data_IF_680997745343
#
_entry.id   IF_680997745343
#
_cell.length_a   1.000
_cell.length_b   1.000
_cell.length_c   1.000
_cell.angle_alpha   90.00
_cell.angle_beta   90.00
_cell.angle_gamma   90.00
#
_symmetry.space_group_name_H-M   'P 1'
#
loop_
_entity.id
_entity.type
_entity.pdbx_description
1 polymer ?
#
# COMPACT_ATOMS: atom_id res chain seq x y z
N UNK A 1 29.54 12.56 -14.16
CA UNK A 1 29.41 11.27 -15.19
C UNK A 1 27.79 10.70 -15.50
N UNK A 2 27.37 11.52 -16.76
CA UNK A 2 26.00 11.21 -16.45
C UNK A 2 25.65 10.34 -17.50
N UNK A 3 25.28 9.54 -17.43
CA UNK A 3 24.75 8.59 -18.32
C UNK A 3 22.96 8.69 -19.05
N UNK A 4 22.69 8.37 -19.91
CA UNK A 4 21.53 8.34 -20.40
C UNK A 4 21.00 7.02 -20.63
N UNK A 5 19.55 7.09 -19.91
CA UNK A 5 19.20 5.91 -19.92
C UNK A 5 18.17 5.66 -20.97
N UNK A 6 18.20 4.78 -21.71
CA UNK A 6 17.00 4.90 -23.32
C UNK A 6 16.97 3.22 -23.36
N UNK A 7 15.62 3.01 -24.55
CA UNK A 7 15.11 1.80 -25.02
C UNK A 7 15.14 1.74 -26.32
N UNK A 8 16.57 1.05 -27.60
CA UNK A 8 16.47 1.30 -28.31
C UNK A 8 15.89 0.15 -29.49
N UNK A 9 14.78 0.32 -29.86
CA UNK A 9 14.64 -0.52 -31.12
C UNK A 9 15.43 -1.69 -31.55
N UNK A 10 15.31 -2.99 -31.78
CA UNK A 10 16.45 -3.74 -31.73
C UNK A 10 17.55 -4.21 -30.81
N UNK A 11 17.53 -3.72 -29.57
CA UNK A 11 18.29 -4.01 -28.73
C UNK A 11 17.68 -5.04 -27.83
N UNK A 12 18.10 -6.40 -27.66
CA UNK A 12 17.62 -7.50 -27.01
C UNK A 12 18.59 -8.20 -26.31
N UNK A 13 17.97 -8.82 -24.85
CA UNK A 13 18.91 -9.69 -24.20
C UNK A 13 19.16 -10.91 -24.76
N UNK A 14 20.40 -11.37 -24.94
CA UNK A 14 21.09 -12.59 -25.95
C UNK A 14 20.21 -13.47 -25.01
N UNK A 15 19.82 -14.17 -23.54
CA UNK A 15 19.30 -14.81 -23.32
C UNK A 15 17.89 -15.00 -23.60
N UNK A 16 16.99 -14.08 -23.53
CA UNK A 16 15.63 -14.21 -23.48
C UNK A 16 14.62 -13.34 -24.39
N UNK A 17 15.61 -12.97 -25.21
CA UNK A 17 15.24 -12.06 -26.48
C UNK A 17 14.26 -10.59 -26.36
N UNK A 18 14.32 -10.46 -25.25
CA UNK A 18 13.24 -9.40 -24.48
C UNK A 18 14.02 -8.20 -24.53
N UNK A 19 13.63 -7.33 -25.09
CA UNK A 19 14.13 -5.74 -24.71
C UNK A 19 14.88 -5.19 -23.38
N UNK A 20 15.96 -4.65 -23.79
CA UNK A 20 16.53 -4.65 -22.71
C UNK A 20 17.02 -2.76 -22.56
N UNK A 21 17.50 -2.34 -21.41
CA UNK A 21 17.57 -0.86 -21.12
C UNK A 21 18.58 -0.79 -21.38
N UNK A 22 19.32 0.31 -22.02
CA UNK A 22 20.65 0.36 -21.93
C UNK A 22 21.14 2.04 -21.64
N UNK A 23 22.42 2.16 -20.94
CA UNK A 23 22.80 2.84 -20.32
C UNK A 23 24.62 3.34 -21.02
N UNK A 24 24.37 4.76 -21.70
CA UNK A 24 25.10 5.05 -22.00
C UNK A 24 26.37 6.46 -21.63
N UNK A 25 27.23 6.85 -21.26
CA UNK A 25 27.73 7.95 -20.58
C UNK A 25 27.46 8.58 -22.06
N UNK A 26 27.24 10.43 -21.42
CA UNK A 26 26.91 11.26 -22.52
C UNK A 26 28.44 12.04 -22.55
N UNK A 27 29.43 11.97 -21.39
CA UNK A 27 30.59 12.77 -21.44
C UNK A 27 31.58 12.11 -22.70
N UNK A 28 31.71 10.83 -22.78
CA UNK A 28 32.52 10.01 -23.57
C UNK A 28 32.51 9.02 -24.24
N UNK A 29 32.66 8.55 -25.13
CA UNK A 29 32.36 6.98 -25.68
C UNK A 29 33.41 6.01 -24.74
N UNK A 30 34.53 6.29 -24.73
CA UNK A 30 35.90 5.87 -23.88
C UNK A 30 34.92 5.00 -22.55
N UNK A 31 34.16 5.47 -22.36
CA UNK A 31 33.27 5.12 -20.56
C UNK A 31 32.39 3.80 -20.18
N UNK A 32 32.25 2.91 -20.00
CA UNK A 32 31.69 1.50 -19.96
C UNK A 32 30.21 2.28 -19.95
N UNK A 33 29.87 1.08 -21.70
CA UNK A 33 28.45 1.54 -21.65
C UNK A 33 27.57 -0.11 -21.05
N UNK A 34 26.67 -0.14 -20.74
CA UNK A 34 26.00 -1.30 -20.18
C UNK A 34 24.55 -1.68 -20.68
N UNK A 35 23.93 -2.68 -20.83
CA UNK A 35 22.86 -3.13 -20.87
C UNK A 35 22.12 -3.71 -19.44
N UNK A 36 21.03 -3.93 -19.00
CA UNK A 36 20.51 -4.64 -18.13
C UNK A 36 19.29 -5.37 -18.72
N UNK A 37 18.77 -6.33 -18.58
CA UNK A 37 18.26 -7.38 -18.46
C UNK A 37 17.12 -7.93 -16.93
N UNK A 38 16.02 -7.04 -16.83
CA UNK A 38 15.54 -6.91 -15.76
C UNK A 38 14.63 -8.59 -15.79
N UNK A 39 13.79 -9.19 -16.94
CA UNK A 39 13.58 -10.32 -16.72
C UNK A 39 14.88 -11.30 -16.60
N UNK A 40 15.99 -11.40 -16.93
CA UNK A 40 17.07 -12.38 -16.66
C UNK A 40 17.74 -12.28 -15.51
N UNK A 41 17.37 -10.79 -14.56
CA UNK A 41 18.15 -10.01 -13.69
C UNK A 41 20.22 -10.03 -14.37
N UNK A 42 20.78 -9.96 -15.02
CA UNK A 42 21.34 -9.62 -16.13
C UNK A 42 22.04 -8.59 -16.12
N UNK A 43 23.22 -8.20 -16.21
CA UNK A 43 23.88 -7.00 -16.65
C UNK A 43 24.99 -7.18 -17.16
N UNK A 44 24.87 -6.32 -18.48
CA UNK A 44 26.63 -6.53 -19.28
C UNK A 44 26.64 -5.09 -19.68
N UNK A 45 28.46 -5.44 -19.80
CA UNK A 45 28.59 -4.44 -20.54
C UNK A 45 29.15 -4.37 -22.02
N UNK A 46 28.72 -3.69 -22.73
CA UNK A 46 29.48 -3.65 -24.46
C UNK A 46 31.24 -4.03 -24.06
N UNK A 47 31.16 -4.66 -25.15
CA UNK A 47 32.96 -4.95 -25.40
C UNK A 47 33.32 -6.30 -24.69
N UNK A 48 32.44 -6.47 -23.21
CA UNK A 48 33.28 -7.39 -22.16
C UNK A 48 32.05 -8.26 -22.27
N UNK A 49 31.17 -8.44 -22.35
CA UNK A 49 30.33 -9.41 -22.80
C UNK A 49 29.26 -8.88 -21.00
N UNK A 50 28.77 -9.97 -20.70
CA UNK A 50 27.35 -10.17 -19.27
C UNK A 50 28.65 -10.01 -17.77
N UNK A 51 28.23 -8.88 -17.07
CA UNK A 51 28.70 -9.04 -16.11
C UNK A 51 28.87 -10.08 -15.09
N UNK A 52 29.39 -11.67 -14.30
CA UNK A 52 29.34 -12.26 -13.81
C UNK A 52 29.14 -11.56 -12.55
N UNK A 53 27.57 -12.31 -11.63
CA UNK A 53 27.36 -12.35 -10.41
C UNK A 53 28.29 -13.13 -9.84
N UNK A 54 29.62 -12.59 -8.63
CA UNK A 54 29.77 -13.02 -8.01
C UNK A 54 29.69 -14.35 -7.51
N UNK A 55 30.77 -15.30 -6.98
CA UNK A 55 30.68 -16.80 -6.95
C UNK A 55 30.10 -16.32 -4.81
N UNK A 56 30.30 -15.11 -4.18
CA UNK A 56 30.17 -15.46 -3.04
C UNK A 56 28.80 -14.96 -2.66
N UNK A 57 27.86 -15.42 -2.14
CA UNK A 57 26.58 -15.78 -1.35
C UNK A 57 26.38 -14.39 -0.52
N UNK A 58 27.22 -13.57 -0.03
CA UNK A 58 26.90 -12.33 0.63
C UNK A 58 28.27 -11.61 0.56
N UNK A 59 27.62 -10.56 0.41
CA UNK A 59 28.80 -9.14 1.06
C UNK A 59 28.65 -9.47 2.77
N UNK A 60 30.00 -8.61 3.02
CA UNK A 60 30.81 -8.63 4.16
C UNK A 60 29.82 -7.88 5.28
N UNK A 61 29.59 -7.80 6.35
CA UNK A 61 28.70 -6.69 7.51
C UNK A 61 29.82 -5.24 6.76
N UNK A 62 30.80 -5.28 7.42
CA UNK A 62 31.04 -3.98 7.09
C UNK A 62 30.96 -3.41 5.64
N UNK A 63 30.62 -3.73 4.26
CA UNK A 63 30.22 -4.14 3.14
C UNK A 63 28.86 -3.23 2.95
N UNK A 64 27.88 -4.25 3.59
CA UNK A 64 26.46 -4.03 3.80
C UNK A 64 26.57 -2.37 4.59
N UNK A 65 27.16 -2.04 5.39
CA UNK A 65 26.79 -0.89 6.11
C UNK A 65 27.36 0.02 4.96
N UNK A 66 28.51 -0.17 4.12
CA UNK A 66 28.77 0.94 3.29
C UNK A 66 27.78 1.19 2.17
N UNK A 67 27.23 0.01 1.71
CA UNK A 67 26.11 0.27 0.82
C UNK A 67 25.15 0.84 1.43
N UNK A 68 24.51 0.21 2.72
CA UNK A 68 23.70 1.13 3.22
C UNK A 68 23.99 2.90 3.23
N UNK A 69 25.01 3.16 3.66
CA UNK A 69 24.60 4.85 3.65
C UNK A 69 24.75 4.98 2.23
N UNK A 70 25.32 4.71 1.08
CA UNK A 70 25.51 5.14 -0.15
C UNK A 70 23.85 4.80 -0.53
N UNK A 71 23.16 3.89 -0.14
CA UNK A 71 22.23 3.85 -0.80
C UNK A 71 20.75 5.25 0.37
N UNK A 72 21.15 5.23 1.35
CA UNK A 72 20.33 6.45 2.05
C UNK A 72 21.28 7.86 1.53
N UNK A 73 22.15 8.09 0.53
CA UNK A 73 22.69 9.12 -0.10
C UNK A 73 21.45 9.16 -1.14
N UNK A 74 20.77 8.45 -1.97
CA UNK A 74 20.25 8.36 -2.91
C UNK A 74 18.94 9.19 -2.37
N UNK A 75 18.66 10.79 -2.87
CA UNK A 75 17.42 10.99 -2.86
C UNK A 75 16.30 10.90 -2.92
N UNK A 76 15.61 10.02 -1.93
CA UNK A 76 14.36 9.06 -1.95
C UNK A 76 13.19 10.16 -1.45
N UNK A 77 12.34 10.27 -2.61
CA UNK A 77 11.19 11.41 -2.98
C UNK A 77 10.37 10.86 -1.59
N UNK A 78 10.26 10.02 -1.29
CA UNK A 78 9.23 9.63 0.14
C UNK A 78 9.62 8.20 1.10
N UNK A 79 10.14 8.26 1.81
CA UNK A 79 10.11 7.55 3.08
C UNK A 79 9.19 7.82 3.92
N UNK A 80 8.37 6.91 4.64
CA UNK A 80 7.37 6.56 5.49
C UNK A 80 8.21 6.74 6.66
N UNK A 81 7.80 7.41 7.90
CA UNK A 81 8.72 7.21 9.27
C UNK A 81 7.77 6.24 9.95
N UNK A 82 7.02 5.89 9.62
CA UNK A 82 6.52 4.11 9.65
C UNK A 82 6.85 3.29 8.97
N UNK A 83 7.57 1.91 10.30
CA UNK A 83 7.79 0.83 10.17
C UNK A 83 6.84 -0.39 9.78
N UNK A 84 5.79 -0.04 9.56
CA UNK A 84 4.98 -0.78 9.35
C UNK A 84 4.80 -1.34 7.58
N UNK A 85 5.47 -1.90 7.30
CA UNK A 85 5.27 -2.83 6.12
C UNK A 85 5.95 -4.17 5.87
N UNK A 86 5.17 -4.95 5.45
CA UNK A 86 6.04 -6.98 5.46
C UNK A 86 5.64 -6.89 4.00
N UNK A 87 6.25 -6.68 3.07
CA UNK A 87 6.36 -7.93 2.07
C UNK A 87 7.47 -9.35 2.76
N UNK A 88 6.27 -10.56 2.70
CA UNK A 88 7.03 -11.89 3.99
C UNK A 88 7.23 -12.55 2.38
N UNK A 89 8.89 -13.33 2.73
CA UNK A 89 8.96 -14.20 1.55
C UNK A 89 8.40 -15.05 1.76
N UNK A 90 7.48 -16.17 0.71
CA UNK A 90 6.81 -16.97 0.58
C UNK A 90 8.45 -17.90 0.44
N UNK A 91 8.75 -19.16 1.83
CA UNK A 91 9.46 -20.18 1.79
C UNK A 91 9.25 -21.28 0.36
N UNK A 92 8.17 -21.25 -0.10
CA UNK A 92 8.12 -22.53 -1.07
C UNK A 92 8.05 -21.58 -2.63
N UNK A 93 8.00 -20.33 -2.29
CA UNK A 93 8.03 -19.66 -4.12
C UNK A 93 9.53 -18.73 -4.50
N UNK A 94 9.99 -18.64 -2.99
CA UNK A 94 10.64 -17.62 -3.49
C UNK A 94 10.42 -16.18 -3.28
N UNK A 95 9.20 -16.32 -3.78
CA UNK A 95 8.64 -14.40 -3.66
C UNK A 95 7.68 -13.71 -2.52
N UNK A 96 7.89 -12.64 -2.83
CA UNK A 96 7.33 -11.85 -1.57
C UNK A 96 5.55 -11.96 -1.36
N UNK A 97 4.73 -12.77 -0.63
CA UNK A 97 3.90 -12.56 -0.84
C UNK A 97 2.95 -11.63 0.84
N UNK A 98 2.45 -10.97 0.42
CA UNK A 98 1.36 -9.80 0.83
C UNK A 98 0.50 -10.81 1.70
N UNK A 99 0.73 -10.75 3.55
CA UNK A 99 -0.69 -10.90 4.26
C UNK A 99 -0.77 -9.68 5.02
N UNK A 100 -2.26 -9.15 5.03
CA UNK A 100 -2.68 -8.37 6.21
C UNK A 100 -2.60 -8.71 7.64
N UNK A 101 -1.68 -7.98 8.54
CA UNK A 101 -1.64 -8.18 9.83
C UNK A 101 -2.87 -8.20 10.54
N UNK A 102 -3.49 -8.78 11.77
CA UNK A 102 -4.20 -8.51 12.59
C UNK A 102 -3.38 -7.18 13.48
N UNK A 103 -4.43 -6.34 13.99
CA UNK A 103 -4.27 -5.11 15.23
C UNK A 103 -2.78 -5.74 16.00
N UNK A 104 -3.24 -6.09 16.73
CA UNK A 104 -2.47 -6.72 17.23
C UNK A 104 -0.78 -7.19 16.96
N UNK A 105 -0.75 -8.18 15.44
CA UNK A 105 0.70 -7.97 15.14
C UNK A 105 0.62 -7.08 14.73
N UNK A 106 0.42 -5.86 13.95
CA UNK A 106 0.81 -4.66 13.29
C UNK A 106 1.24 -3.92 14.51
N UNK A 107 0.93 -3.55 15.60
CA UNK A 107 0.73 -2.81 16.88
C UNK A 107 2.23 -3.23 17.25
N UNK A 108 2.35 -4.37 17.35
CA UNK A 108 3.73 -5.31 18.08
C UNK A 108 4.35 -5.31 17.50
N UNK A 109 4.55 -5.41 16.04
CA UNK A 109 5.65 -5.55 14.90
C UNK A 109 6.39 -3.98 14.90
N UNK A 110 5.08 -3.05 14.49
CA UNK A 110 6.07 -1.94 14.32
C UNK A 110 6.19 -0.41 15.50
N UNK A 111 5.24 -0.96 16.72
CA UNK A 111 5.40 0.06 18.17
C UNK A 111 3.92 1.26 17.36
N UNK A 112 3.05 0.66 15.91
CA UNK A 112 2.07 1.89 15.76
C UNK A 112 1.02 1.67 16.01
N UNK A 113 0.26 2.27 16.78
CA UNK A 113 -1.25 2.16 16.97
C UNK A 113 -2.16 2.88 16.10
N UNK A 114 -3.30 2.01 15.73
CA UNK A 114 -3.96 2.30 14.48
C UNK A 114 -5.18 2.77 15.21
N UNK A 115 -5.77 4.27 15.32
CA UNK A 115 -6.43 5.31 15.82
C UNK A 115 -7.98 5.21 16.11
N UNK A 116 -8.12 4.35 15.29
CA UNK A 116 -9.80 3.85 14.85
C UNK A 116 -10.79 3.44 15.61
N UNK A 117 -12.22 3.50 16.55
CA UNK A 117 -12.90 2.90 17.39
C UNK A 117 -13.52 2.03 16.16
N UNK A 118 -14.64 1.28 16.56
CA UNK A 118 -15.71 0.99 16.25
C UNK A 118 -16.45 1.94 15.82
N UNK A 119 -17.12 2.26 14.41
CA UNK A 119 -17.84 3.05 13.80
C UNK A 119 -19.17 2.51 14.15
N UNK A 120 -19.93 3.49 14.43
CA UNK A 120 -21.36 4.02 15.01
C UNK A 120 -22.25 4.58 13.76
N UNK A 121 -22.69 3.93 12.86
CA UNK A 121 -23.62 4.39 11.70
C UNK A 121 -25.34 5.27 11.88
N UNK A 122 -25.35 4.67 12.94
CA UNK A 122 -26.73 5.34 13.22
C UNK A 122 -26.59 7.40 14.00
N UNK A 123 -27.58 7.78 13.30
CA UNK A 123 -27.65 9.15 13.30
C UNK A 123 -28.14 9.64 14.71
N UNK A 124 -29.03 8.68 15.25
CA UNK A 124 -29.31 8.95 16.41
C UNK A 124 -29.28 7.73 17.11
N UNK A 125 -28.53 7.89 18.65
CA UNK A 125 -28.21 7.14 19.68
C UNK A 125 -29.28 6.26 20.20
N UNK A 126 -30.74 6.72 20.50
CA UNK A 126 -31.61 6.21 20.40
C UNK A 126 -32.57 5.28 19.73
N UNK A 127 -32.07 5.00 18.65
CA UNK A 127 -32.32 4.00 17.75
C UNK A 127 -31.58 2.10 17.70
N UNK A 128 -31.84 1.49 17.17
CA UNK A 128 -31.24 0.45 16.93
C UNK A 128 -30.30 0.69 16.10
N UNK A 129 -29.29 -0.48 15.92
CA UNK A 129 -27.82 -0.30 15.55
C UNK A 129 -28.46 -1.28 13.85
N UNK A 130 -29.35 -2.23 14.76
CA UNK A 130 -29.75 -3.36 13.54
C UNK A 130 -30.87 -2.64 12.37
N UNK A 131 -31.72 -2.34 13.17
CA UNK A 131 -33.00 -2.19 12.72
C UNK A 131 -34.19 -0.78 12.61
N UNK A 132 -33.23 0.07 13.28
CA UNK A 132 -33.49 1.68 13.60
C UNK A 132 -34.85 1.85 14.53
N UNK A 133 -35.34 0.79 14.84
CA UNK A 133 -36.39 1.28 16.07
C UNK A 133 -35.89 1.58 16.73
N UNK A 134 -36.72 2.42 17.92
CA UNK A 134 -36.18 3.39 18.88
C UNK A 134 -35.98 1.90 20.43
N UNK A 135 -34.79 2.30 20.91
CA UNK A 135 -34.65 1.90 22.23
C UNK A 135 -35.09 2.09 23.51
N UNK A 136 -36.07 1.25 24.14
CA UNK A 136 -36.38 1.37 25.04
C UNK A 136 -35.65 0.90 26.43
N UNK A 137 -36.31 1.29 27.62
CA UNK A 137 -36.16 0.65 28.96
C UNK A 137 -34.11 1.28 28.89
N UNK A 138 -33.76 0.35 29.48
CA UNK A 138 -32.33 0.08 29.97
C UNK A 138 -30.74 -0.59 28.14
N UNK A 139 -31.76 -0.25 26.80
CA UNK A 139 -31.05 -0.77 26.04
C UNK A 139 -30.14 0.35 25.46
N UNK A 140 -29.00 0.51 25.24
CA UNK A 140 -28.13 1.10 24.36
C UNK A 140 -27.92 1.13 22.93
N UNK A 141 -27.88 0.22 22.47
CA UNK A 141 -27.64 0.02 21.13
C UNK A 141 -28.33 -1.29 20.30
N UNK A 142 -29.17 -1.76 21.01
CA UNK A 142 -29.97 -3.28 20.27
C UNK A 142 -31.13 -3.09 20.90
N UNK A 143 -32.54 -2.95 19.99
CA UNK A 143 -33.67 -3.75 21.02
C UNK A 143 -34.29 -4.35 21.33
N UNK A 144 -33.43 -5.62 20.59
CA UNK A 144 -33.36 -6.98 21.22
C UNK A 144 -31.99 -8.20 20.76
N UNK A 145 -31.74 -8.74 21.78
CA UNK A 145 -30.90 -9.74 21.64
C UNK A 145 -30.80 -10.35 20.62
N UNK A 146 -31.90 -10.57 19.58
CA UNK A 146 -31.70 -11.29 18.13
C UNK A 146 -30.92 -9.90 17.45
N UNK A 147 -31.44 -8.65 17.32
CA UNK A 147 -30.66 -7.31 16.93
C UNK A 147 -29.13 -7.57 17.08
N UNK A 148 -28.81 -7.39 18.11
CA UNK A 148 -27.49 -7.31 18.64
C UNK A 148 -26.65 -8.60 17.44
N UNK A 149 -27.41 -9.92 17.93
CA UNK A 149 -26.66 -11.56 17.24
C UNK A 149 -26.27 -10.66 16.01
N UNK A 150 -27.73 -10.79 15.34
CA UNK A 150 -27.94 -10.56 13.66
C UNK A 150 -26.10 -9.30 13.40
N UNK A 151 -26.45 -8.27 14.16
CA UNK A 151 -25.24 -7.20 13.70
C UNK A 151 -24.08 -7.25 14.45
N UNK A 152 -23.85 -8.54 15.03
CA UNK A 152 -22.28 -9.05 14.98
C UNK A 152 -22.06 -10.11 14.22
N UNK A 153 -23.19 -10.86 13.81
CA UNK A 153 -22.65 -11.97 12.37
C UNK A 153 -22.02 -11.17 11.43
N UNK A 154 -22.99 -9.86 11.13
CA UNK A 154 -22.74 -9.40 10.00
C UNK A 154 -21.19 -8.39 10.10
N UNK A 155 -21.02 -8.00 11.07
CA UNK A 155 -19.89 -7.17 11.27
C UNK A 155 -18.71 -7.60 11.44
N UNK A 156 -18.92 -8.85 12.50
CA UNK A 156 -17.35 -9.41 12.64
C UNK A 156 -17.35 -10.94 11.45
N UNK A 157 -18.26 -11.61 11.73
CA UNK A 157 -17.98 -12.49 10.82
C UNK A 157 -18.08 -12.75 9.49
N UNK A 158 -19.12 -11.99 8.54
CA UNK A 158 -19.16 -11.61 7.62
C UNK A 158 -19.12 -10.32 7.02
N UNK A 159 -18.02 -9.55 7.94
CA UNK A 159 -17.31 -8.04 7.84
C UNK A 159 -16.67 -7.85 6.16
N UNK A 160 -16.21 -9.03 5.56
CA UNK A 160 -15.78 -9.34 4.27
C UNK A 160 -14.23 -8.84 4.13
N UNK A 161 -13.27 -8.43 5.05
CA UNK A 161 -12.34 -7.78 4.93
C UNK A 161 -11.44 -8.00 6.24
N UNK A 162 -9.82 -8.04 6.22
CA UNK A 162 -8.97 -8.16 7.15
C UNK A 162 -8.97 -6.65 7.85
N UNK A 163 -8.38 -7.09 9.23
CA UNK A 163 -8.71 -6.11 10.24
C UNK A 163 -8.03 -4.74 9.71
N UNK A 164 -6.80 -4.87 9.88
CA UNK A 164 -6.42 -3.17 9.45
C UNK A 164 -7.33 -2.55 8.08
N UNK A 165 -7.39 -3.19 6.66
CA UNK A 165 -8.58 -2.73 5.81
C UNK A 165 -9.34 -2.34 6.66
N UNK A 166 -10.09 -2.86 7.57
CA UNK A 166 -11.59 -2.89 8.12
C UNK A 166 -11.49 -1.62 9.04
N UNK A 167 -10.19 -0.67 9.90
CA UNK A 167 -9.93 0.04 9.89
C UNK A 167 -9.94 1.34 9.65
N UNK A 168 -8.95 1.32 8.67
CA UNK A 168 -8.69 2.38 7.32
C UNK A 168 -10.58 2.88 6.81
N UNK A 169 -11.01 1.50 6.12
CA UNK A 169 -12.63 1.14 6.06
C UNK A 169 -13.70 2.31 7.10
N UNK A 170 -13.21 1.77 7.59
CA UNK A 170 -14.18 2.51 8.82
C UNK A 170 -14.11 3.93 9.33
N UNK A 171 -12.38 4.58 8.77
CA UNK A 171 -11.85 5.80 9.09
C UNK A 171 -12.56 6.58 8.23
N UNK A 172 -12.56 5.95 7.00
CA UNK A 172 -13.45 6.60 5.87
C UNK A 172 -14.95 6.55 5.71
N UNK A 173 -15.52 6.01 6.69
CA UNK A 173 -16.89 5.61 7.26
C UNK A 173 -17.30 4.94 5.85
N UNK A 174 -16.53 3.54 5.45
CA UNK A 174 -16.95 3.38 4.21
C UNK A 174 -17.56 3.67 3.02
N UNK A 175 -17.12 5.01 2.83
CA UNK A 175 -17.18 5.66 1.16
C UNK A 175 -15.82 5.74 0.50
N UNK A 176 -16.02 5.55 -0.75
CA UNK A 176 -15.10 5.75 -1.65
C UNK A 176 -14.24 6.77 -1.45
N UNK A 177 -13.17 7.18 -1.16
CA UNK A 177 -12.73 8.51 -1.18
C UNK A 177 -12.14 9.63 -2.18
N UNK A 178 -12.51 8.61 -3.22
CA UNK A 178 -12.39 9.03 -4.93
C UNK A 178 -13.88 9.55 -5.63
N UNK A 179 -14.26 8.70 -5.60
CA UNK A 179 -16.27 9.34 -5.59
C UNK A 179 -16.89 9.46 -5.30
N UNK A 180 -17.01 8.79 -3.31
CA UNK A 180 -18.23 9.23 -2.68
C UNK A 180 -19.26 7.83 -2.48
N UNK A 181 -19.26 6.85 -3.69
CA UNK A 181 -19.50 5.50 -3.76
C UNK A 181 -19.93 5.38 -2.22
N UNK A 182 -21.11 4.77 -1.52
CA UNK A 182 -20.83 3.93 -0.53
C UNK A 182 -20.80 2.19 -0.73
N UNK A 183 -19.71 2.05 0.54
CA UNK A 183 -18.98 0.47 0.41
C UNK A 183 -19.85 0.05 1.29
N UNK A 184 -20.41 0.52 2.05
CA UNK A 184 -20.88 -0.17 3.16
C UNK A 184 -22.31 -0.92 2.59
N UNK A 185 -22.95 -2.53 3.69
CA UNK A 185 -23.94 -3.33 3.00
C UNK A 185 -24.62 -1.97 3.92
N UNK A 186 -26.17 -2.18 3.03
CA UNK A 186 -27.33 -1.81 3.89
C UNK A 186 -28.58 -2.91 4.29
N UNK A 187 -28.61 -3.66 5.07
CA UNK A 187 -29.30 -4.52 5.33
C UNK A 187 -30.81 -4.75 4.95
N UNK A 188 -31.68 -5.53 5.37
CA UNK A 188 -32.86 -5.49 5.08
C UNK A 188 -34.10 -4.94 5.62
N UNK A 189 -33.39 -3.74 6.56
CA UNK A 189 -33.72 -2.68 7.67
C UNK A 189 -33.41 -0.92 7.08
N UNK A 190 -32.98 -1.35 5.80
CA UNK A 190 -32.37 0.36 5.53
C UNK A 190 -31.30 0.91 6.21
N UNK A 191 -30.90 -0.51 7.15
CA UNK A 191 -29.83 0.22 7.96
C UNK A 191 -28.56 -0.28 7.38
N UNK A 192 -27.70 1.18 7.39
CA UNK A 192 -26.31 1.03 7.14
C UNK A 192 -25.59 0.13 7.77
N UNK A 193 -24.74 -0.56 7.85
CA UNK A 193 -24.01 -1.64 8.66
C UNK A 193 -22.25 -1.65 8.51
N UNK A 194 -21.39 -1.33 9.66
CA UNK A 194 -19.98 -1.63 9.18
C UNK A 194 -19.49 -2.44 8.79
N UNK A 195 -19.80 -3.34 7.38
CA UNK A 195 -19.52 -4.51 6.58
C UNK A 195 -19.24 -3.71 5.28
N UNK A 196 -17.68 -4.51 4.70
CA UNK A 196 -18.01 -4.25 3.44
C UNK A 196 -19.24 -4.99 2.06
N UNK A 197 -19.47 -3.98 1.18
CA UNK A 197 -20.55 -4.78 0.25
C UNK A 197 -19.80 -5.64 -0.96
N UNK A 198 -18.64 -5.83 -0.60
CA UNK A 198 -17.49 -6.74 -1.67
C UNK A 198 -16.98 -5.56 -2.50
N UNK A 199 -17.53 -4.27 -2.80
CA UNK A 199 -16.51 -3.59 -3.57
C UNK A 199 -15.43 -2.35 -2.59
N UNK A 200 -15.16 -2.32 -1.22
CA UNK A 200 -14.31 -2.14 -0.98
C UNK A 200 -13.18 -2.47 -0.94
N UNK A 201 -11.96 -1.57 -0.98
CA UNK A 201 -10.14 -1.48 -1.79
C UNK A 201 -9.83 -0.78 -0.63
N UNK A 202 -8.66 -0.96 0.14
CA UNK A 202 -7.88 -0.33 0.49
C UNK A 202 -6.45 -0.12 -0.58
N UNK A 203 -6.20 0.95 -0.65
CA UNK A 203 -4.98 1.56 -1.66
C UNK A 203 -4.18 2.39 -1.29
N UNK A 204 -2.96 2.00 -1.12
CA UNK A 204 -1.67 2.50 -0.96
C UNK A 204 -1.04 4.25 -1.72
N UNK A 205 -0.84 4.83 -1.10
CA UNK A 205 -0.88 6.23 -1.95
C UNK A 205 0.45 6.56 -2.19
N UNK A 206 1.42 5.94 -1.46
CA UNK A 206 2.69 5.64 -1.95
C UNK A 206 3.00 4.25 -1.48
N UNK A 207 3.50 3.43 -2.64
CA UNK A 207 3.51 1.96 -2.92
C UNK A 207 5.20 1.17 -1.70
N UNK A 208 4.37 0.59 -1.30
CA UNK A 208 5.65 -0.36 -0.61
C UNK A 208 6.93 -0.58 -1.40
N UNK A 209 7.01 -0.51 -2.53
CA UNK A 209 8.22 -0.96 -3.46
C UNK A 209 8.69 0.45 -3.64
N UNK A 210 8.04 1.80 -3.55
CA UNK A 210 8.69 2.89 -3.18
C UNK A 210 8.78 3.64 -1.93
N UNK A 211 9.11 3.03 -0.65
CA UNK A 211 9.23 3.29 0.45
C UNK A 211 7.96 3.87 1.04
N UNK A 212 6.95 3.37 0.47
CA UNK A 212 5.49 3.83 1.30
C UNK A 212 5.83 2.54 2.64
N UNK A 213 4.64 2.54 3.76
CA UNK A 213 3.91 1.72 4.26
C UNK A 213 2.28 1.25 4.89
N UNK A 214 2.11 0.27 5.76
CA UNK A 214 0.65 0.13 5.89
C UNK A 214 0.08 0.88 6.91
N UNK A 215 0.42 1.51 7.59
CA UNK A 215 0.68 2.83 8.40
C UNK A 215 -1.12 3.64 7.63
N UNK A 216 -1.88 3.86 8.64
CA UNK A 216 -3.11 4.82 8.12
C UNK A 216 -3.17 5.38 7.58
N UNK A 217 -1.98 6.53 7.53
CA UNK A 217 -1.60 7.28 6.26
C UNK A 217 -1.11 7.55 5.27
N UNK A 218 -1.22 6.36 4.82
CA UNK A 218 -0.48 6.00 3.40
C UNK A 218 -1.76 5.19 2.80
N UNK A 219 -2.86 4.93 3.53
CA UNK A 219 -3.50 3.73 3.14
C UNK A 219 -5.30 4.79 2.47
N UNK A 220 -5.84 4.75 1.87
CA UNK A 220 -6.90 5.18 1.60
C UNK A 220 -8.10 4.27 0.98
N UNK A 221 -9.55 4.23 1.80
CA UNK A 221 -10.44 3.41 1.10
C UNK A 221 -11.18 3.99 -0.45
N UNK A 222 -11.29 2.87 -1.25
CA UNK A 222 -11.66 3.24 -2.67
C UNK A 222 -12.68 1.90 -3.11
N UNK A 223 -13.12 1.99 -4.09
CA UNK A 223 -14.04 0.90 -4.49
C UNK A 223 -13.08 0.26 -5.82
N UNK A 224 -13.42 -1.03 -6.23
CA UNK A 224 -12.92 -2.17 -7.25
C UNK A 224 -12.48 -1.51 -8.17
N UNK A 225 -13.31 -0.98 -8.48
CA UNK A 225 -13.72 -0.12 -10.08
C UNK A 225 -12.92 0.85 -10.19
N UNK A 226 -12.27 1.66 -8.85
CA UNK A 226 -11.27 3.01 -9.02
C UNK A 226 -10.46 2.54 -8.60
N UNK A 227 -10.18 1.51 -7.77
CA UNK A 227 -8.59 1.06 -7.34
C UNK A 227 -7.79 0.48 -9.29
N UNK A 228 -8.91 -0.83 -9.58
CA UNK A 228 -8.91 -1.09 -11.16
C UNK A 228 -7.91 0.19 -11.80
N UNK A 229 -8.66 1.33 -12.13
CA UNK A 229 -8.65 1.82 -12.95
C UNK A 229 -7.34 3.07 -13.13
N UNK A 230 -7.19 3.23 -11.35
CA UNK A 230 -6.03 3.52 -10.87
C UNK A 230 -4.74 2.93 -11.65
N UNK A 231 -4.94 1.52 -11.34
CA UNK A 231 -3.73 0.56 -12.00
C UNK A 231 -3.81 0.49 -13.50
N UNK A 232 -4.66 0.84 -14.07
CA UNK A 232 -4.57 0.94 -15.53
C UNK A 232 -4.27 2.17 -15.68
N UNK A 233 -3.86 3.64 -14.96
CA UNK A 233 -3.59 4.84 -15.67
C UNK A 233 -4.66 5.55 -15.94
N UNK A 234 -5.93 5.30 -15.89
CA UNK A 234 -7.64 5.90 -16.10
C UNK A 234 -6.84 7.41 -15.41
N UNK A 235 -7.26 8.38 -16.11
CA UNK A 235 -6.95 9.95 -15.91
C UNK A 235 -7.66 10.05 -14.57
N UNK A 236 -8.89 10.12 -14.55
CA UNK A 236 -9.80 10.74 -13.13
C UNK A 236 -9.05 10.31 -11.83
N UNK A 237 -8.78 8.93 -11.96
CA UNK A 237 -8.61 7.79 -10.67
C UNK A 237 -7.11 8.46 -10.29
N UNK A 238 -6.42 8.25 -11.07
CA UNK A 238 -4.98 8.53 -11.13
C UNK A 238 -4.65 10.27 -10.17
N UNK A 239 -5.63 11.27 -10.98
CA UNK A 239 -5.78 12.83 -10.64
C UNK A 239 -6.03 12.78 -9.01
N UNK A 240 -7.19 11.67 -9.12
CA UNK A 240 -7.67 12.04 -7.49
C UNK A 240 -6.62 11.38 -6.89
N UNK A 241 -6.54 10.64 -6.95
CA UNK A 241 -5.43 9.75 -5.85
C UNK A 241 -4.79 10.55 -5.53
N UNK A 242 -3.53 11.28 -7.01
CA UNK A 242 -2.56 11.86 -6.29
C UNK A 242 -2.92 13.48 -5.66
N UNK A 243 -3.94 14.07 -6.42
CA UNK A 243 -4.55 14.78 -5.43
C UNK A 243 -4.78 14.07 -3.75
N UNK A 244 -5.07 13.52 -3.46
CA UNK A 244 -5.53 13.08 -1.71
C UNK A 244 -4.27 12.62 -1.18
N UNK A 245 -3.17 12.26 -2.02
CA UNK A 245 -1.93 12.29 -1.52
C UNK A 245 -1.16 13.38 -1.46
N UNK A 246 -1.48 14.20 -2.62
CA UNK A 246 -0.28 15.54 -1.48
C UNK A 246 -1.00 16.25 -0.35
N UNK A 247 -2.51 16.09 -0.55
CA UNK A 247 -3.17 16.47 1.05
C UNK A 247 -2.77 16.06 1.94
N UNK A 248 -2.34 14.62 1.78
CA UNK A 248 -2.34 13.84 3.14
C UNK A 248 -1.22 13.65 3.54
N UNK A 249 0.11 13.96 2.60
CA UNK A 249 1.37 13.84 2.57
C UNK A 249 2.19 15.29 3.61
N UNK A 250 1.03 16.70 2.84
CA UNK A 250 0.86 17.64 3.77
C UNK A 250 0.67 17.49 5.44
N UNK A 251 -0.52 16.60 5.44
CA UNK A 251 -1.65 16.78 6.68
C UNK A 251 -0.42 16.17 7.67
N UNK A 252 -0.28 14.54 7.23
CA UNK A 252 0.71 13.80 8.26
C UNK A 252 2.05 13.77 7.79
N UNK A 253 3.29 15.06 7.77
CA UNK A 253 4.18 15.25 7.27
C UNK A 253 5.16 15.05 8.25
N UNK A 254 4.70 15.07 9.48
CA UNK A 254 5.74 15.04 10.59
C UNK A 254 5.77 13.53 11.19
N UNK A 255 4.65 12.76 10.66
CA UNK A 255 4.17 10.71 10.30
C UNK A 255 4.89 10.45 9.81
N UNK A 256 4.93 11.22 8.73
CA UNK A 256 5.49 10.56 6.92
C UNK A 256 7.38 10.65 7.03
N UNK A 257 7.79 11.63 7.17
CA UNK A 257 9.19 12.45 6.32
C UNK A 257 9.96 11.67 7.76
N UNK A 258 11.10 11.61 6.97
CA UNK A 258 12.45 11.98 8.25
C UNK A 258 12.68 13.87 8.76
N UNK A 259 12.16 14.25 9.27
CA UNK A 259 12.59 15.59 9.31
C UNK A 259 14.69 15.72 9.65
N UNK A 260 15.16 15.26 8.84
CA UNK A 260 16.36 15.52 8.86
C UNK A 260 16.48 16.80 7.24
N UNK A 261 16.24 18.03 8.14
CA UNK A 261 16.70 18.84 7.58
C UNK A 261 18.20 19.04 8.03
N UNK A 262 18.65 18.42 6.26
CA UNK A 262 20.52 18.72 6.18
C UNK A 262 20.80 20.25 6.48
N UNK A 263 20.99 20.65 7.49
CA UNK A 263 22.23 21.94 7.57
C UNK A 263 23.71 21.18 7.03
#
# INVERSE_FOLDING_TARGET
MNYHRFKLPKAYCPKCSRKVELLFPEDSSELPQFYICFKCKTVGQFGVGELSANEFSAFSSERKREIQKTVEEIPNKYIYKAQGSQLRLQEKTDTYARRWLSLYEYEKAFGEKLGFETIDFREDIGLCKWCNQPLEGRRRSFCSDRCSRNYGKATFFKRGISTLPYRIASRDRFYCRVTGEDLAITNRFGVRIPASNHQVEIHHLVFVSAGGSDHESNLLTVSKQVHKDYHKGVRYAVKAIEEIKEQQLIRYQDKMYTTEANN
#
